data_IF_051326689819
#
_entry.id   IF_051326689819
#
_cell.length_a   1.000
_cell.length_b   1.000
_cell.length_c   1.000
_cell.angle_alpha   90.00
_cell.angle_beta   90.00
_cell.angle_gamma   90.00
#
_symmetry.space_group_name_H-M   'P 1'
#
loop_
_entity.id
_entity.type
_entity.pdbx_description
1 polymer ?
#
# COMPACT_ATOMS: atom_id res chain seq x y z
N UNK A 1 -14.79 26.68 26.19
CA UNK A 1 -14.10 26.60 24.95
C UNK A 1 -12.82 27.39 25.18
N UNK A 2 -11.63 27.18 25.47
CA UNK A 2 -9.98 27.98 25.59
C UNK A 2 -9.50 28.10 24.29
N UNK A 3 -9.83 29.29 23.94
CA UNK A 3 -9.06 29.72 22.54
C UNK A 3 -7.59 29.69 22.50
N UNK A 4 -6.97 29.52 23.58
CA UNK A 4 -5.73 29.16 23.37
C UNK A 4 -5.57 27.80 22.93
N UNK A 5 -6.25 26.53 22.94
CA UNK A 5 -5.97 25.52 22.51
C UNK A 5 -6.05 25.49 20.94
N UNK A 6 -6.84 26.26 20.28
CA UNK A 6 -6.66 26.74 18.70
C UNK A 6 -5.22 27.34 18.40
N UNK A 7 -4.34 27.55 19.03
CA UNK A 7 -2.79 28.04 18.37
C UNK A 7 -2.08 26.80 18.16
N UNK A 8 -2.50 25.55 18.99
CA UNK A 8 -1.70 24.34 18.77
C UNK A 8 -3.08 23.16 18.05
N UNK A 9 -3.85 23.76 17.32
CA UNK A 9 -4.75 22.72 17.10
C UNK A 9 -4.53 21.00 16.62
N UNK A 10 -3.14 20.97 16.24
CA UNK A 10 -2.73 19.97 15.52
C UNK A 10 -2.46 18.66 16.63
N UNK A 11 -1.93 19.70 17.84
CA UNK A 11 -1.67 18.67 18.64
C UNK A 11 -2.29 18.73 20.28
N UNK A 12 -3.48 19.37 20.38
CA UNK A 12 -3.93 19.30 21.65
C UNK A 12 -5.53 19.49 21.35
N UNK A 13 -6.09 19.59 19.98
CA UNK A 13 -7.54 19.66 19.92
C UNK A 13 -8.03 18.22 19.76
N UNK A 14 -8.73 17.42 20.70
CA UNK A 14 -9.40 16.23 20.31
C UNK A 14 -10.33 16.34 19.44
N UNK A 15 -10.15 15.42 18.04
CA UNK A 15 -11.27 15.34 17.26
C UNK A 15 -11.84 14.09 17.49
N UNK A 16 -13.25 14.53 17.74
CA UNK A 16 -14.20 13.42 17.41
C UNK A 16 -15.32 13.17 16.37
N UNK A 17 -15.36 12.11 15.79
CA UNK A 17 -16.13 12.38 14.35
C UNK A 17 -16.55 11.20 13.74
N UNK A 18 -18.10 10.99 13.55
CA UNK A 18 -18.40 9.60 12.57
C UNK A 18 -18.91 10.09 11.46
N UNK A 19 -19.13 9.60 10.35
CA UNK A 19 -19.14 9.67 9.35
C UNK A 19 -19.78 9.23 8.62
N UNK A 20 -21.20 8.93 7.91
CA UNK A 20 -21.71 8.03 7.62
C UNK A 20 -22.53 8.05 6.36
N UNK A 21 -21.99 7.11 5.01
CA UNK A 21 -22.63 7.36 3.60
C UNK A 21 -22.30 8.88 2.80
N UNK A 22 -21.29 9.10 3.43
CA UNK A 22 -20.87 10.20 2.56
C UNK A 22 -19.71 10.16 1.38
N UNK A 23 -20.07 11.19 0.60
CA UNK A 23 -19.10 11.80 -0.31
C UNK A 23 -18.06 12.85 0.45
N UNK A 24 -16.79 12.93 -0.02
CA UNK A 24 -15.88 13.78 0.60
C UNK A 24 -14.80 13.94 -0.46
N UNK A 25 -14.24 15.12 -0.76
CA UNK A 25 -13.72 15.92 -1.99
C UNK A 25 -12.35 15.86 -1.60
N UNK A 26 -11.27 15.57 -1.97
CA UNK A 26 -10.05 16.28 -1.70
C UNK A 26 -9.75 17.67 -1.65
N UNK A 27 -10.78 18.60 -2.62
CA UNK A 27 -10.78 19.97 -2.34
C UNK A 27 -11.79 20.68 -1.68
N UNK A 28 -13.13 19.65 -0.91
CA UNK A 28 -13.15 20.43 0.41
C UNK A 28 -12.43 19.95 1.46
N UNK A 29 -11.10 19.33 1.96
CA UNK A 29 -10.49 19.20 2.24
C UNK A 29 -9.09 20.06 2.26
N UNK A 30 -9.20 20.19 0.77
CA UNK A 30 -8.21 21.38 0.76
C UNK A 30 -8.24 23.00 1.29
N UNK A 31 -9.11 22.97 1.78
CA UNK A 31 -9.11 24.16 3.01
C UNK A 31 -8.87 24.32 3.75
N UNK A 32 -8.78 23.15 4.74
CA UNK A 32 -7.91 23.03 5.87
C UNK A 32 -6.61 22.43 5.54
N UNK A 33 -6.22 21.57 4.36
CA UNK A 33 -4.83 21.35 4.10
C UNK A 33 -5.27 21.63 2.63
N UNK A 34 -3.70 22.81 2.59
CA UNK A 34 -3.86 23.56 0.92
C UNK A 34 -3.07 22.16 -0.22
N UNK A 35 -1.95 21.36 0.68
CA UNK A 35 -1.55 20.61 -0.04
C UNK A 35 -2.17 19.73 -0.83
N UNK A 36 -3.44 19.17 -0.18
CA UNK A 36 -4.35 17.93 -1.03
C UNK A 36 -5.30 18.89 -2.20
N UNK A 37 -5.18 20.04 -2.47
CA UNK A 37 -5.50 20.76 -3.51
C UNK A 37 -5.44 20.32 -4.86
N UNK A 38 -4.44 19.68 -4.70
CA UNK A 38 -4.10 19.17 -6.35
C UNK A 38 -4.45 17.38 -6.86
N UNK A 39 -4.40 16.79 -5.56
CA UNK A 39 -5.26 15.46 -5.42
C UNK A 39 -6.21 15.37 -6.43
N UNK A 40 -7.13 16.41 -6.57
CA UNK A 40 -8.69 15.56 -7.25
C UNK A 40 -9.17 14.59 -6.96
N UNK A 41 -9.34 14.23 -5.84
CA UNK A 41 -10.02 12.96 -5.01
C UNK A 41 -11.11 12.97 -4.74
N UNK A 42 -11.93 12.06 -5.00
CA UNK A 42 -13.20 11.54 -4.62
C UNK A 42 -13.50 10.62 -3.94
N UNK A 43 -14.28 10.51 -2.51
CA UNK A 43 -13.79 9.62 -1.59
C UNK A 43 -15.89 9.50 -1.90
N UNK A 44 -16.11 8.04 -1.90
CA UNK A 44 -18.08 8.03 -1.63
C UNK A 44 -18.01 6.39 -0.64
N UNK A 45 -19.46 6.85 -0.91
CA UNK A 45 -19.40 5.48 0.38
C UNK A 45 -18.74 5.57 1.54
N UNK A 46 -18.47 7.10 1.90
CA UNK A 46 -17.60 6.97 3.17
C UNK A 46 -18.13 7.17 4.41
N UNK A 47 -17.84 5.56 5.27
CA UNK A 47 -18.14 5.29 6.99
C UNK A 47 -17.30 5.56 7.76
N UNK A 48 -16.70 6.17 8.07
CA UNK A 48 -15.86 6.51 8.64
C UNK A 48 -15.88 6.98 10.09
N UNK A 49 -15.27 6.37 11.28
CA UNK A 49 -14.88 6.60 12.95
C UNK A 49 -13.56 7.16 12.84
N UNK A 50 -13.69 8.73 13.77
CA UNK A 50 -11.88 8.83 13.94
C UNK A 50 -11.88 9.79 14.96
N UNK A 51 -10.98 9.43 15.62
CA UNK A 51 -10.49 9.93 17.18
C UNK A 51 -9.29 10.50 17.49
N UNK A 52 -8.69 11.28 18.18
CA UNK A 52 -7.92 12.14 18.53
C UNK A 52 -7.48 13.44 18.01
N UNK A 53 -5.73 13.98 18.29
CA UNK A 53 -5.71 15.21 17.62
C UNK A 53 -5.21 14.71 16.27
N UNK A 54 -5.00 16.25 15.51
CA UNK A 54 -4.54 15.72 14.29
C UNK A 54 -3.34 15.13 13.79
N UNK A 55 -2.35 15.39 15.06
CA UNK A 55 -0.77 14.66 15.38
C UNK A 55 -1.07 12.80 15.65
N UNK A 56 -1.84 12.50 16.55
CA UNK A 56 -1.89 11.17 16.76
C UNK A 56 -3.50 10.67 16.71
N UNK A 57 -3.82 10.98 15.31
CA UNK A 57 -4.96 10.56 14.95
C UNK A 57 -5.19 8.80 14.54
N UNK A 58 -6.36 7.90 15.26
CA UNK A 58 -7.01 6.82 15.16
C UNK A 58 -8.15 6.60 14.64
N UNK A 59 -8.38 5.73 13.88
CA UNK A 59 -9.91 5.58 13.40
C UNK A 59 -10.10 3.98 12.42
N UNK A 60 -11.43 4.27 11.97
CA UNK A 60 -11.93 3.13 11.05
C UNK A 60 -12.43 3.57 9.67
N UNK A 61 -11.74 3.14 8.83
CA UNK A 61 -12.76 3.69 7.40
C UNK A 61 -13.56 2.18 7.30
N UNK A 62 -14.56 2.14 6.86
CA UNK A 62 -15.45 0.96 6.10
C UNK A 62 -15.99 1.51 4.18
N UNK A 63 -15.61 0.45 3.71
CA UNK A 63 -16.09 0.41 2.36
C UNK A 63 -16.08 1.32 1.16
N UNK A 64 -15.18 2.49 1.49
CA UNK A 64 -14.77 3.46 1.03
C UNK A 64 -14.26 3.35 -0.18
N UNK A 65 -14.81 4.38 -1.27
CA UNK A 65 -14.79 3.82 -2.81
C UNK A 65 -13.66 5.73 -3.31
N UNK A 66 -13.17 4.96 -4.23
CA UNK A 66 -12.53 5.94 -5.40
C UNK A 66 -12.05 5.06 -6.41
N UNK A 67 -12.27 5.79 -7.58
CA UNK A 67 -12.28 5.51 -9.00
C UNK A 67 -13.27 4.62 -8.97
N UNK A 68 -13.01 3.99 -10.34
CA UNK A 68 -14.28 2.66 -10.44
C UNK A 68 -14.13 1.71 -9.69
N UNK A 69 -12.41 1.17 -9.63
CA UNK A 69 -12.81 -0.06 -9.21
C UNK A 69 -12.34 -0.38 -7.35
N UNK A 70 -11.30 1.16 -6.87
CA UNK A 70 -11.34 0.58 -5.56
C UNK A 70 -12.09 0.96 -4.66
N UNK A 71 -11.75 -0.10 -3.64
CA UNK A 71 -12.83 -0.20 -2.46
C UNK A 71 -11.77 -0.53 -0.98
N UNK A 72 -11.82 0.23 -0.31
CA UNK A 72 -10.98 0.52 1.45
C UNK A 72 -12.02 0.04 2.40
N UNK A 73 -11.43 -1.19 3.30
CA UNK A 73 -11.80 -1.06 4.87
C UNK A 73 -10.46 -1.12 5.60
N UNK A 74 -10.49 -0.50 6.25
CA UNK A 74 -8.94 -0.33 7.43
C UNK A 74 -9.27 -0.05 8.60
N UNK A 75 -8.64 -0.36 9.43
CA UNK A 75 -8.67 0.38 11.05
C UNK A 75 -7.14 0.84 10.69
N UNK A 76 -6.57 2.28 11.29
CA UNK A 76 -5.84 3.07 11.44
C UNK A 76 -5.35 4.00 12.41
N UNK A 77 -4.17 4.14 12.75
CA UNK A 77 -3.51 4.87 13.97
C UNK A 77 -2.59 5.75 12.73
N UNK A 78 -2.46 6.77 12.62
CA UNK A 78 -1.26 8.18 12.22
C UNK A 78 -0.95 9.11 13.31
N UNK A 79 0.32 8.35 13.43
CA UNK A 79 1.21 9.47 14.13
C UNK A 79 2.21 10.54 13.60
N UNK A 80 2.00 11.74 14.17
CA UNK A 80 2.92 12.83 13.38
C UNK A 80 2.34 13.61 12.45
N UNK A 81 1.15 13.49 12.03
CA UNK A 81 0.70 14.55 11.09
C UNK A 81 0.47 16.41 11.53
N UNK A 82 0.71 16.77 10.36
CA UNK A 82 0.63 16.75 9.29
C UNK A 82 2.08 16.26 7.91
N UNK A 83 3.06 16.14 8.91
CA UNK A 83 4.25 15.47 8.20
C UNK A 83 4.58 13.89 7.81
N UNK A 84 3.68 13.73 6.75
CA UNK A 84 3.45 12.27 6.42
C UNK A 84 4.86 11.81 6.17
N UNK A 85 6.36 12.48 5.81
CA UNK A 85 7.57 11.85 5.92
C UNK A 85 7.98 11.57 6.79
N UNK A 86 8.01 11.93 7.85
CA UNK A 86 8.34 11.59 9.79
C UNK A 86 6.85 10.59 10.55
N UNK A 87 5.74 10.50 9.81
CA UNK A 87 4.65 10.32 10.68
C UNK A 87 5.03 8.76 10.77
N UNK A 88 4.03 8.30 11.71
CA UNK A 88 4.17 6.60 12.17
C UNK A 88 3.07 6.26 11.67
N UNK A 89 2.75 5.00 11.17
CA UNK A 89 1.11 4.62 10.82
C UNK A 89 1.03 3.48 10.91
N UNK A 90 -0.32 3.18 11.28
CA UNK A 90 -0.50 1.65 11.58
C UNK A 90 -1.77 1.69 10.82
N UNK A 91 -2.06 0.17 10.33
CA UNK A 91 -3.03 -0.10 8.97
C UNK A 91 -3.03 -1.65 9.35
N UNK A 92 -4.59 -2.06 9.70
CA UNK A 92 -4.73 -3.02 9.54
C UNK A 92 -6.01 -3.10 8.18
N UNK A 93 -5.53 -3.10 7.32
CA UNK A 93 -6.39 -3.98 5.70
C UNK A 93 -7.07 -4.57 5.73
N UNK A 94 -8.49 -4.44 6.03
CA UNK A 94 -9.32 -5.73 6.45
C UNK A 94 -9.90 -6.14 4.87
N UNK A 95 -9.98 -4.95 3.82
CA UNK A 95 -10.29 -5.17 2.14
C UNK A 95 -9.70 -3.99 2.01
N UNK A 96 -8.89 -4.38 0.77
CA UNK A 96 -8.43 -3.31 -0.58
C UNK A 96 -8.61 -4.13 -1.99
N UNK A 97 -9.72 -3.41 -2.40
CA UNK A 97 -9.79 -4.33 -4.28
C UNK A 97 -9.33 -2.74 -4.93
N UNK A 98 -8.69 -2.95 -6.37
CA UNK A 98 -8.16 -1.81 -6.70
C UNK A 98 -7.93 -2.43 -8.24
N UNK A 99 -7.65 -1.74 -9.25
CA UNK A 99 -7.21 -1.97 -10.54
C UNK A 99 -5.76 -1.16 -10.93
N UNK A 100 -5.30 -1.36 -11.88
CA UNK A 100 -3.92 -0.90 -12.59
C UNK A 100 -4.19 0.31 -12.50
N UNK A 101 -5.39 0.90 -13.12
CA UNK A 101 -6.18 2.42 -13.49
C UNK A 101 -5.95 3.53 -12.38
N UNK A 102 -6.48 2.87 -11.35
CA UNK A 102 -7.20 3.56 -10.00
C UNK A 102 -5.40 3.39 -9.43
N UNK A 103 -4.47 2.67 -9.33
CA UNK A 103 -3.66 2.32 -8.73
C UNK A 103 -2.74 4.03 -8.84
N UNK A 104 -2.46 3.71 -10.63
CA UNK A 104 -1.94 4.87 -11.19
C UNK A 104 -2.35 6.46 -11.15
N UNK A 105 -3.65 6.43 -11.37
CA UNK A 105 -4.18 7.96 -10.73
C UNK A 105 -4.27 8.06 -9.42
N UNK A 106 -4.42 7.19 -8.22
CA UNK A 106 -4.03 7.34 -6.91
C UNK A 106 -2.34 7.58 -6.99
N UNK A 107 -1.19 7.44 -7.18
CA UNK A 107 -0.01 7.60 -7.28
C UNK A 107 -0.08 9.03 -7.51
N UNK A 108 -0.31 9.29 -9.34
CA UNK A 108 -0.54 10.80 -10.02
C UNK A 108 -0.99 11.47 -8.71
N UNK A 109 -2.43 11.49 -8.06
CA UNK A 109 -2.58 12.15 -7.34
C UNK A 109 -1.97 12.67 -5.94
N UNK A 110 -1.42 11.47 -5.03
CA UNK A 110 -0.91 11.71 -3.93
C UNK A 110 1.35 11.91 -4.05
N UNK A 111 1.29 11.47 -5.47
CA UNK A 111 2.82 11.90 -5.47
C UNK A 111 3.06 13.04 -6.75
N UNK A 112 2.02 13.23 -7.09
CA UNK A 112 2.06 13.83 -8.94
C UNK A 112 2.79 13.44 -9.96
N UNK A 113 3.16 12.05 -10.17
CA UNK A 113 3.96 11.27 -10.74
C UNK A 113 3.05 9.89 -11.29
N UNK A 114 2.41 9.65 -12.56
CA UNK A 114 2.42 8.28 -12.92
C UNK A 114 3.03 7.45 -12.49
N UNK A 115 2.62 6.38 -12.41
CA UNK A 115 3.36 4.99 -12.16
C UNK A 115 4.20 4.61 -13.67
N UNK A 116 5.81 4.13 -12.74
CA UNK A 116 6.39 4.09 -14.65
C UNK A 116 5.76 2.87 -15.23
N UNK A 117 5.93 3.31 -16.82
CA UNK A 117 5.69 2.31 -17.35
C UNK A 117 5.44 0.53 -17.33
N UNK A 118 6.38 0.42 -16.82
CA UNK A 118 7.08 -1.02 -16.60
C UNK A 118 6.03 -1.69 -15.51
N UNK A 119 5.81 -1.08 -14.19
CA UNK A 119 4.36 -1.26 -12.85
C UNK A 119 3.55 -1.60 -13.40
N UNK A 120 3.66 -0.04 -14.46
CA UNK A 120 1.44 0.01 -14.79
C UNK A 120 1.29 -1.07 -15.79
N UNK A 121 2.12 -1.55 -16.28
CA UNK A 121 1.88 -2.87 -17.23
C UNK A 121 1.61 -4.26 -16.44
N UNK A 122 2.70 -4.46 -15.22
CA UNK A 122 2.84 -5.39 -14.60
C UNK A 122 1.62 -5.45 -13.78
N UNK A 123 0.75 -4.23 -13.08
CA UNK A 123 -0.16 -4.04 -12.28
C UNK A 123 -1.81 -4.65 -13.58
N UNK A 124 -1.36 -4.23 -14.35
CA UNK A 124 -2.55 -4.29 -15.82
C UNK A 124 -2.25 -5.82 -16.35
N UNK A 125 -1.46 -6.78 -16.36
CA UNK A 125 -1.34 -8.04 -16.77
C UNK A 125 -1.72 -8.91 -15.27
N UNK A 126 -1.96 -8.08 -13.59
CA UNK A 126 -2.51 -8.71 -12.94
C UNK A 126 -3.85 -8.67 -13.29
N UNK A 127 -4.69 -7.75 -13.59
CA UNK A 127 -6.02 -7.67 -13.65
C UNK A 127 -6.36 -6.99 -12.32
N UNK A 128 -7.59 -7.96 -12.05
CA UNK A 128 -8.27 -7.24 -10.29
C UNK A 128 -7.57 -7.27 -9.24
N UNK A 129 -6.79 -6.33 -8.66
CA UNK A 129 -5.77 -6.47 -7.24
C UNK A 129 -6.73 -6.32 -6.04
N UNK A 130 -6.61 -7.55 -5.53
CA UNK A 130 -6.96 -7.46 -3.96
C UNK A 130 -5.75 -7.71 -2.87
N UNK A 131 -6.08 -7.10 -1.99
CA UNK A 131 -5.27 -6.98 -0.87
C UNK A 131 -5.97 -7.01 0.42
N UNK A 132 -5.15 -7.74 0.91
CA UNK A 132 -5.40 -7.90 3.30
C UNK A 132 -4.08 -7.52 3.53
N UNK A 133 -4.25 -7.00 4.96
CA UNK A 133 -2.70 -7.11 5.87
C UNK A 133 -2.46 -5.85 6.49
N UNK A 134 -1.50 -5.94 7.63
CA UNK A 134 -1.32 -5.25 8.49
C UNK A 134 0.50 -4.35 7.99
N UNK A 135 0.42 -2.76 8.28
CA UNK A 135 1.18 -1.98 8.37
C UNK A 135 1.85 -1.34 9.43
N UNK A 136 2.95 -1.28 9.94
CA UNK A 136 3.61 -0.23 11.14
C UNK A 136 4.87 -0.16 10.98
N UNK A 137 4.80 1.44 11.04
CA UNK A 137 6.32 2.31 10.90
C UNK A 137 5.66 3.17 10.02
N UNK A 138 7.15 4.24 9.31
CA UNK A 138 7.37 4.78 8.58
C UNK A 138 7.30 4.97 7.19
N UNK A 139 7.26 5.61 6.20
CA UNK A 139 7.19 5.25 4.48
C UNK A 139 8.77 5.02 4.54
N UNK A 140 9.60 4.89 5.19
CA UNK A 140 11.20 4.50 5.24
C UNK A 140 11.34 3.74 5.62
N UNK A 141 10.91 2.96 6.81
CA UNK A 141 10.82 2.11 7.67
C UNK A 141 10.30 1.57 8.06
N UNK A 142 9.55 -0.04 7.93
CA UNK A 142 8.21 -0.61 8.32
C UNK A 142 8.69 -2.05 8.31
N UNK A 143 7.13 -2.42 9.23
CA UNK A 143 7.21 -4.26 8.78
C UNK A 143 5.53 -4.09 7.98
N UNK A 144 5.58 -4.86 7.50
CA UNK A 144 4.17 -5.56 6.48
C UNK A 144 4.09 -6.85 6.57
N UNK A 145 2.64 -7.26 6.64
CA UNK A 145 2.25 -8.46 6.72
C UNK A 145 1.32 -8.15 5.78
N UNK A 146 1.24 -8.97 4.59
CA UNK A 146 0.23 -8.82 3.86
C UNK A 146 -0.23 -10.33 2.81
N UNK A 147 -1.25 -10.14 2.31
CA UNK A 147 -1.84 -11.43 1.21
C UNK A 147 -2.10 -10.37 0.26
N UNK A 148 -1.51 -10.56 -1.12
CA UNK A 148 -2.24 -10.16 -2.39
C UNK A 148 -3.02 -11.17 -3.34
N UNK A 149 -4.11 -10.88 -3.86
CA UNK A 149 -4.40 -12.16 -4.70
C UNK A 149 -4.83 -11.05 -6.26
N UNK A 150 -4.50 -11.62 -7.10
CA UNK A 150 -4.79 -10.96 -8.53
C UNK A 150 -5.20 -12.23 -9.26
N UNK A 151 -6.14 -11.58 -10.54
CA UNK A 151 -6.66 -12.90 -11.90
C UNK A 151 -5.19 -13.85 -12.11
N UNK A 152 -4.32 -13.35 -11.87
CA UNK A 152 -3.52 -14.70 -12.86
C UNK A 152 -2.78 -15.53 -11.23
N UNK A 153 -2.81 -14.93 -10.28
CA UNK A 153 -2.26 -15.80 -8.87
C UNK A 153 -2.19 -15.41 -7.87
N UNK A 154 -1.83 -15.24 -6.29
CA UNK A 154 -1.63 -15.05 -5.56
C UNK A 154 -0.41 -14.94 -4.72
N UNK A 155 0.00 -13.68 -3.65
CA UNK A 155 0.95 -13.78 -2.76
C UNK A 155 0.98 -13.49 -1.84
N UNK A 156 1.78 -14.03 -0.71
CA UNK A 156 1.92 -13.45 0.95
C UNK A 156 3.32 -13.22 0.97
N UNK A 157 3.51 -12.16 1.60
CA UNK A 157 5.15 -11.38 2.57
C UNK A 157 4.87 -11.26 3.69
N UNK A 158 5.80 -11.48 3.93
CA UNK A 158 5.92 -10.72 5.29
C UNK A 158 7.33 -10.34 5.62
N UNK A 159 7.56 -8.71 5.24
CA UNK A 159 8.15 -7.96 5.12
C UNK A 159 8.76 -6.91 6.44
N UNK A 160 9.79 -6.46 6.29
CA UNK A 160 11.11 -5.43 7.58
C UNK A 160 11.48 -5.19 6.66
N UNK A 161 10.98 -3.45 6.34
CA UNK A 161 12.06 -2.71 5.74
C UNK A 161 12.67 -1.74 6.94
N UNK A 162 13.87 -1.54 6.75
CA UNK A 162 15.03 -0.67 7.48
C UNK A 162 15.32 0.49 7.00
N UNK A 163 15.70 1.54 7.66
CA UNK A 163 16.47 2.38 6.87
C UNK A 163 17.80 2.49 7.53
N UNK A 164 18.56 2.62 6.47
CA UNK A 164 20.29 2.37 6.42
C UNK A 164 20.85 3.32 6.40
N UNK A 165 22.11 3.90 6.73
CA UNK A 165 22.49 4.58 5.99
C UNK A 165 22.47 5.08 5.07
N UNK A 166 23.02 6.67 4.68
CA UNK A 166 22.98 7.02 3.09
C UNK A 166 22.20 6.77 1.91
N UNK A 167 20.79 6.63 2.76
CA UNK A 167 19.99 6.14 2.27
C UNK A 167 19.90 5.03 1.48
N UNK A 168 20.40 4.37 1.97
CA UNK A 168 20.18 2.93 1.71
C UNK A 168 18.69 2.33 2.81
N UNK A 169 18.44 1.23 2.21
CA UNK A 169 17.04 0.25 3.02
C UNK A 169 17.50 -0.89 2.94
N UNK A 170 17.25 -1.92 4.39
CA UNK A 170 17.86 -3.12 4.63
C UNK A 170 16.19 -3.52 3.95
N UNK A 171 16.24 -4.75 3.88
CA UNK A 171 15.01 -5.59 3.24
C UNK A 171 15.41 -6.86 3.69
N UNK A 172 14.43 -7.32 4.75
CA UNK A 172 14.23 -8.79 5.12
C UNK A 172 12.73 -9.27 5.33
N UNK A 173 12.77 -10.37 4.91
CA UNK A 173 11.30 -10.79 5.03
C UNK A 173 11.32 -12.45 4.30
N UNK A 174 10.15 -12.59 4.32
CA UNK A 174 9.50 -14.12 3.49
C UNK A 174 8.23 -13.84 2.52
N UNK A 175 8.25 -14.23 1.37
CA UNK A 175 7.84 -13.89 0.28
C UNK A 175 7.48 -15.37 -0.47
N UNK A 176 5.50 -15.91 -0.45
CA UNK A 176 5.17 -16.79 -0.81
C UNK A 176 4.35 -16.41 -2.16
N UNK A 177 4.60 -17.33 -3.31
CA UNK A 177 3.49 -17.22 -4.45
C UNK A 177 2.59 -18.49 -4.46
N UNK A 178 1.21 -18.54 -5.04
CA UNK A 178 0.46 -19.67 -5.37
C UNK A 178 -0.20 -19.41 -6.49
N UNK A 179 0.79 -20.50 -7.39
CA UNK A 179 0.42 -20.58 -9.20
C UNK A 179 0.03 -19.07 -9.69
N UNK A 180 1.21 -18.63 -9.51
CA UNK A 180 1.40 -17.15 -9.94
C UNK A 180 1.62 -17.22 -11.23
N UNK A 181 0.80 -16.83 -12.60
CA UNK A 181 1.21 -16.91 -13.76
C UNK A 181 2.23 -15.93 -14.33
N UNK A 182 3.11 -16.44 -14.11
CA UNK A 182 4.57 -15.83 -14.97
C UNK A 182 4.41 -15.52 -16.33
N UNK A 183 3.97 -16.08 -16.80
CA UNK A 183 3.64 -15.70 -18.38
C UNK A 183 2.81 -14.42 -18.96
N UNK A 184 1.91 -15.03 -18.04
CA UNK A 184 0.54 -13.53 -18.13
C UNK A 184 0.94 -12.55 -17.56
N UNK A 185 1.79 -12.33 -16.49
CA UNK A 185 2.46 -11.49 -15.70
C UNK A 185 3.62 -10.66 -16.98
N UNK A 186 4.71 -11.42 -17.28
CA UNK A 186 5.53 -10.83 -17.70
C UNK A 186 5.41 -10.74 -19.36
N UNK A 187 4.44 -11.32 -19.98
CA UNK A 187 4.35 -11.23 -21.48
C UNK A 187 4.89 -12.26 -22.29
N UNK A 188 5.33 -13.50 -21.68
CA UNK A 188 6.08 -14.26 -21.93
C UNK A 188 5.47 -16.25 -22.22
N UNK A 189 5.59 -16.30 -23.08
CA UNK A 189 4.73 -17.22 -23.53
C UNK A 189 5.55 -18.86 -23.23
N UNK A 190 6.65 -18.78 -22.62
CA UNK A 190 7.91 -19.16 -22.49
C UNK A 190 7.67 -19.81 -20.45
N UNK A 191 6.99 -18.74 -19.97
CA UNK A 191 7.21 -18.90 -18.69
C UNK A 191 5.46 -19.61 -18.21
N UNK A 192 4.99 -20.11 -17.91
CA UNK A 192 4.22 -20.77 -16.54
C UNK A 192 3.81 -20.30 -15.24
N UNK A 193 3.68 -21.20 -14.32
CA UNK A 193 2.79 -20.86 -12.98
C UNK A 193 4.30 -21.31 -12.19
N UNK A 194 3.96 -20.12 -11.49
CA UNK A 194 5.23 -19.96 -10.60
C UNK A 194 4.54 -20.69 -8.82
N UNK A 195 5.16 -20.78 -8.13
CA UNK A 195 5.06 -21.11 -6.71
C UNK A 195 6.05 -21.29 -6.18
N UNK A 196 6.78 -20.13 -5.10
CA UNK A 196 7.91 -19.96 -4.39
C UNK A 196 7.43 -19.93 -2.73
N UNK A 197 8.28 -20.17 -2.25
CA UNK A 197 8.32 -20.13 -0.94
C UNK A 197 10.06 -19.41 -0.20
N UNK A 198 10.15 -18.22 -0.33
CA UNK A 198 11.93 -17.50 -0.32
C UNK A 198 11.66 -16.32 0.88
N UNK A 199 12.98 -17.00 1.31
CA UNK A 199 13.42 -15.87 2.48
C UNK A 199 13.86 -14.95 1.60
N UNK A 200 14.18 -13.50 1.72
CA UNK A 200 14.88 -12.18 0.68
C UNK A 200 15.34 -11.07 1.96
N UNK A 201 17.03 -11.32 2.05
CA UNK A 201 17.77 -10.27 2.78
C UNK A 201 18.45 -9.55 1.91
N UNK A 202 18.85 -8.23 1.95
CA UNK A 202 19.23 -7.32 1.40
C UNK A 202 19.10 -6.16 1.54
N UNK A 203 20.14 -5.33 0.57
CA UNK A 203 20.19 -3.78 1.16
C UNK A 203 19.87 -3.11 -0.10
N UNK A 204 18.83 -2.06 -0.42
CA UNK A 204 18.36 -1.08 -1.33
C UNK A 204 18.88 0.50 -1.50
N UNK A 205 19.39 0.36 -2.83
CA UNK A 205 19.88 1.49 -2.79
C UNK A 205 19.52 2.43 -4.28
N UNK A 206 19.99 3.24 -4.43
CA UNK A 206 18.94 4.27 -6.36
C UNK A 206 20.55 3.90 -6.65
N UNK A 207 21.87 3.71 -6.12
CA UNK A 207 22.80 3.22 -7.05
C UNK A 207 23.16 1.95 -7.06
N UNK A 208 23.22 1.26 -6.08
CA UNK A 208 23.45 -0.40 -6.21
C UNK A 208 22.28 -1.15 -5.03
N UNK A 209 21.78 -2.21 -5.86
CA UNK A 209 20.63 -3.44 -4.81
C UNK A 209 21.77 -4.68 -4.79
N UNK A 210 21.72 -5.10 -3.29
CA UNK A 210 21.99 -6.38 -3.13
C UNK A 210 21.21 -7.09 -2.25
N UNK A 211 21.25 -8.22 -2.79
CA UNK A 211 19.97 -9.15 -2.03
C UNK A 211 20.16 -10.74 -2.25
N UNK A 212 20.21 -11.49 -1.19
CA UNK A 212 20.56 -12.72 -1.03
C UNK A 212 18.96 -13.49 -1.12
N UNK A 213 18.65 -14.16 -1.52
CA UNK A 213 17.19 -15.05 -1.76
C UNK A 213 17.48 -16.72 -1.84
N UNK A 214 17.18 -17.37 -0.84
CA UNK A 214 17.07 -18.46 -0.33
C UNK A 214 15.84 -19.34 -0.15
N UNK A 215 15.48 -20.59 -0.17
CA UNK A 215 13.65 -21.08 -0.25
C UNK A 215 13.78 -21.72 -1.31
N UNK A 216 12.87 -22.39 -1.18
CA UNK A 216 12.61 -23.37 -2.52
C UNK A 216 11.30 -22.88 -3.38
N UNK A 217 11.35 -23.33 -4.86
CA UNK A 217 10.65 -23.14 -6.02
C UNK A 217 10.19 -24.45 -5.56
N UNK A 218 8.64 -24.27 -5.67
CA UNK A 218 7.50 -25.60 -4.96
C UNK A 218 7.38 -26.25 -6.53
N UNK A 219 6.76 -25.06 -7.67
CA UNK A 219 6.43 -25.10 -8.95
C UNK A 219 7.03 -24.42 -9.84
N UNK A 220 7.61 -24.76 -11.08
CA UNK A 220 7.99 -23.67 -12.30
C UNK A 220 7.74 -24.25 -13.77
N UNK A 221 6.85 -23.47 -13.88
CA UNK A 221 6.47 -24.06 -15.21
C UNK A 221 7.37 -23.47 -16.09
N UNK A 222 8.29 -23.69 -17.25
CA UNK A 222 8.83 -23.49 -18.03
C UNK A 222 8.73 -24.37 -19.69
N UNK A 223 8.47 -23.45 -20.97
CA UNK A 223 8.22 -24.27 -22.21
C UNK A 223 7.78 -25.53 -21.94
N UNK A 224 6.48 -25.34 -21.41
CA UNK A 224 5.21 -25.92 -21.30
C UNK A 224 5.57 -27.08 -20.29
N UNK A 225 6.49 -27.62 -19.60
CA UNK A 225 6.69 -28.25 -19.01
C UNK A 225 6.75 -27.98 -17.42
N UNK A 226 6.08 -28.30 -16.14
CA UNK A 226 6.22 -28.01 -15.26
C UNK A 226 7.16 -28.73 -14.16
N UNK A 227 8.41 -28.08 -13.57
CA UNK A 227 9.53 -28.62 -12.70
C UNK A 227 8.43 -28.47 -11.20
N UNK A 228 8.61 -29.47 -10.61
CA UNK A 228 8.40 -29.49 -8.99
C UNK A 228 9.63 -29.78 -7.96
N UNK A 229 9.24 -28.92 -6.93
CA UNK A 229 10.62 -29.17 -5.53
C UNK A 229 12.38 -28.78 -6.22
N UNK A 230 12.30 -27.68 -6.78
CA UNK A 230 13.80 -27.20 -7.07
C UNK A 230 14.50 -26.42 -5.95
#
# INVERSE_FOLDING_TARGET
LDWALYKNFVEEVDITAQVVNTTLSSDDIAYFSPKMKDWHLTLTDVNADVSGPVADMSGSLRSVRTGADTKLSVDFAAQGLPDVGKGHFKADISELTTSAADVDRLAAALTGKNLPDEVLRIAKNAGKIGLTGKFDGTLTAFAADAALATEIGGATCLLQVSSLRDGCRGVLGDVKTSSLQLGELLENDLLGPLSLNVHVNGELSSEHSDAEVSGEILRLGINGYDYESL
#
